data_IF_990880862867
#
_entry.id   IF_990880862867
#
_cell.length_a   1.000
_cell.length_b   1.000
_cell.length_c   1.000
_cell.angle_alpha   90.00
_cell.angle_beta   90.00
_cell.angle_gamma   90.00
#
_symmetry.space_group_name_H-M   'P 1'
#
loop_
_entity.id
_entity.type
_entity.pdbx_description
1 polymer ?
#
# COMPACT_ATOMS: atom_id res chain seq x y z
N UNK A 1 64.01 90.13 -20.46
CA UNK A 1 63.01 91.43 -21.00
C UNK A 1 61.39 89.98 -21.39
N UNK A 2 60.57 89.95 -20.81
CA UNK A 2 59.29 90.68 -21.45
C UNK A 2 59.27 90.06 -22.76
N UNK A 3 57.94 89.65 -23.32
CA UNK A 3 56.37 89.66 -22.64
C UNK A 3 55.57 88.42 -23.16
N UNK A 4 54.74 88.45 -23.24
CA UNK A 4 53.23 87.91 -23.67
C UNK A 4 53.30 86.62 -24.74
N UNK A 5 51.71 86.09 -24.87
CA UNK A 5 50.93 85.53 -24.03
C UNK A 5 50.00 84.31 -24.74
N UNK A 6 49.77 84.00 -24.62
CA UNK A 6 47.96 82.86 -24.80
C UNK A 6 47.53 83.57 -26.05
N UNK A 7 46.95 82.46 -26.90
CA UNK A 7 46.21 81.77 -27.57
C UNK A 7 45.67 80.68 -27.82
N UNK A 8 44.40 79.82 -27.46
CA UNK A 8 44.08 79.03 -28.15
C UNK A 8 42.89 79.14 -29.02
N UNK A 9 42.80 78.47 -29.81
CA UNK A 9 41.89 78.71 -30.77
C UNK A 9 41.48 77.58 -31.31
N UNK A 10 40.28 76.67 -30.78
CA UNK A 10 39.66 75.25 -31.77
C UNK A 10 39.56 75.49 -33.24
N UNK A 11 39.65 74.79 -33.78
CA UNK A 11 38.50 74.68 -34.89
C UNK A 11 37.39 73.54 -35.07
N UNK A 12 36.45 73.62 -35.46
CA UNK A 12 34.91 73.24 -35.10
C UNK A 12 34.71 72.35 -36.45
N UNK A 13 33.83 71.23 -35.93
CA UNK A 13 33.41 70.72 -36.70
C UNK A 13 33.74 70.10 -37.83
N UNK A 14 33.16 68.52 -37.91
CA UNK A 14 32.33 67.89 -38.79
C UNK A 14 32.06 66.15 -38.23
N UNK A 15 30.88 66.16 -38.25
CA UNK A 15 29.95 64.80 -37.61
C UNK A 15 30.79 63.59 -38.53
N UNK A 16 30.56 62.13 -38.07
CA UNK A 16 30.65 61.21 -39.22
C UNK A 16 30.52 60.30 -37.82
N UNK A 17 29.18 59.78 -37.36
CA UNK A 17 28.99 58.54 -36.53
C UNK A 17 28.72 57.73 -38.23
N UNK A 18 29.85 56.82 -38.12
CA UNK A 18 29.13 55.12 -38.55
C UNK A 18 29.18 54.09 -37.73
N UNK A 19 27.85 54.14 -37.14
CA UNK A 19 27.39 53.01 -36.49
C UNK A 19 27.94 51.30 -37.26
N UNK A 20 28.26 50.39 -36.73
CA UNK A 20 28.03 49.07 -37.01
C UNK A 20 29.64 48.23 -37.50
N UNK A 21 29.80 47.90 -36.25
CA UNK A 21 30.23 46.17 -36.31
C UNK A 21 29.87 45.85 -35.35
N UNK A 22 28.75 45.32 -34.56
CA UNK A 22 28.38 44.24 -33.86
C UNK A 22 29.00 43.15 -34.40
N UNK A 23 30.15 42.70 -33.87
CA UNK A 23 30.09 40.96 -34.13
C UNK A 23 28.65 40.37 -34.20
N UNK A 24 28.27 40.07 -35.14
CA UNK A 24 27.12 38.83 -35.64
C UNK A 24 27.74 37.58 -34.49
N UNK A 25 27.24 37.47 -33.55
CA UNK A 25 26.86 36.48 -32.64
C UNK A 25 25.88 35.71 -33.42
N UNK A 26 26.81 34.79 -33.99
CA UNK A 26 25.52 34.11 -35.09
C UNK A 26 24.59 33.28 -33.95
N UNK A 27 23.59 34.08 -34.10
CA UNK A 27 22.11 33.60 -33.29
C UNK A 27 21.90 32.32 -34.26
N UNK A 28 22.54 31.16 -33.07
CA UNK A 28 22.28 29.66 -33.17
C UNK A 28 20.91 29.81 -33.35
N UNK A 29 20.59 29.18 -34.33
CA UNK A 29 19.11 28.66 -34.82
C UNK A 29 18.15 28.57 -33.74
N UNK A 30 17.86 29.16 -32.96
CA UNK A 30 17.17 28.89 -31.55
C UNK A 30 15.99 27.65 -32.04
N UNK A 31 16.45 26.31 -31.68
CA UNK A 31 15.66 25.57 -31.84
C UNK A 31 14.51 26.04 -30.40
N UNK A 32 13.37 26.43 -30.88
CA UNK A 32 12.31 27.22 -29.67
C UNK A 32 11.48 26.01 -28.92
N UNK A 33 11.76 24.96 -29.98
CA UNK A 33 11.17 23.78 -29.51
C UNK A 33 12.59 23.16 -28.78
N UNK A 34 12.95 22.83 -27.36
CA UNK A 34 13.79 22.15 -27.03
C UNK A 34 13.82 20.63 -27.26
N UNK A 35 14.90 19.82 -27.07
CA UNK A 35 15.24 17.79 -27.46
C UNK A 35 14.80 17.66 -26.18
N UNK A 36 13.65 16.60 -26.79
CA UNK A 36 13.24 15.50 -25.61
C UNK A 36 14.41 14.04 -25.40
N UNK A 37 14.25 13.35 -24.20
CA UNK A 37 14.91 12.17 -24.17
C UNK A 37 14.21 11.07 -25.56
N UNK A 38 15.02 10.58 -25.92
CA UNK A 38 14.69 9.91 -26.91
C UNK A 38 15.50 8.31 -27.52
N UNK A 39 15.35 7.13 -27.67
CA UNK A 39 16.14 6.03 -27.60
C UNK A 39 16.80 5.52 -26.40
N UNK A 40 16.36 6.14 -25.34
CA UNK A 40 16.72 5.30 -24.21
C UNK A 40 15.91 4.24 -23.60
N UNK A 41 15.40 3.39 -24.41
CA UNK A 41 14.99 2.18 -23.75
C UNK A 41 15.83 0.65 -23.64
N UNK A 42 14.99 -0.29 -22.78
CA UNK A 42 15.82 -1.21 -22.57
C UNK A 42 16.79 -1.67 -21.48
N UNK A 43 17.26 -2.46 -21.57
CA UNK A 43 17.91 -2.86 -19.92
C UNK A 43 19.36 -2.00 -19.77
N UNK A 44 18.84 -1.54 -18.78
CA UNK A 44 19.91 0.25 -17.79
C UNK A 44 19.52 1.18 -18.13
N UNK A 45 18.10 1.51 -19.11
CA UNK A 45 17.16 2.63 -19.55
C UNK A 45 16.13 2.93 -19.31
N UNK A 46 15.75 2.12 -17.55
CA UNK A 46 14.29 2.43 -17.66
C UNK A 46 14.27 2.36 -16.16
N UNK A 47 13.01 2.30 -15.60
CA UNK A 47 12.38 1.77 -14.29
C UNK A 47 12.36 0.74 -14.29
N UNK A 48 12.48 -0.50 -13.39
CA UNK A 48 11.87 -1.46 -13.31
C UNK A 48 11.10 -1.59 -12.39
N UNK A 49 9.86 -2.49 -12.30
CA UNK A 49 9.44 -2.22 -10.48
C UNK A 49 8.89 -3.89 -10.49
N UNK A 50 9.10 -4.23 -9.65
CA UNK A 50 8.64 -5.38 -8.63
C UNK A 50 7.58 -5.35 -7.85
N UNK A 51 6.89 -6.03 -7.72
CA UNK A 51 5.85 -5.90 -6.45
C UNK A 51 5.89 -7.69 -6.23
N UNK A 52 6.28 -7.85 -5.04
CA UNK A 52 6.31 -9.30 -4.67
C UNK A 52 5.22 -9.47 -3.08
N UNK A 53 4.26 -10.43 -2.83
CA UNK A 53 3.82 -10.19 -2.37
C UNK A 53 3.68 -11.72 -1.57
N UNK A 54 2.49 -12.28 -0.10
CA UNK A 54 2.53 -13.34 0.70
C UNK A 54 2.27 -14.41 -0.32
N UNK A 55 1.35 -14.22 -1.02
CA UNK A 55 0.46 -15.09 -1.44
C UNK A 55 -0.26 -14.44 -3.29
N UNK A 56 -0.23 -15.40 -4.07
CA UNK A 56 -0.67 -14.65 -5.63
C UNK A 56 -1.68 -14.40 -5.43
N UNK A 57 -2.80 -15.00 -4.47
CA UNK A 57 -4.15 -14.24 -4.50
C UNK A 57 -4.40 -12.63 -3.78
N UNK A 58 -3.22 -12.15 -3.61
CA UNK A 58 -2.62 -10.74 -3.43
C UNK A 58 -2.77 -9.88 -4.24
N UNK A 59 -2.24 -10.49 -5.24
CA UNK A 59 -1.71 -9.67 -6.89
C UNK A 59 -3.33 -9.08 -7.00
N UNK A 60 -3.35 -8.08 -7.75
CA UNK A 60 -4.12 -8.05 -8.43
C UNK A 60 -3.85 -7.29 -10.01
N UNK A 61 -4.71 -6.98 -11.44
CA UNK A 61 -4.50 -7.21 -12.30
C UNK A 61 -4.70 -5.38 -12.93
N UNK A 62 -4.44 -4.43 -11.79
CA UNK A 62 -5.04 -3.30 -12.15
C UNK A 62 -4.26 -1.99 -11.04
N UNK A 63 -3.77 -2.70 -10.30
CA UNK A 63 -2.34 -2.27 -9.10
C UNK A 63 -1.64 -0.80 -10.05
N UNK A 64 -1.26 0.01 -9.23
CA UNK A 64 -0.90 0.88 -10.14
C UNK A 64 0.07 1.81 -9.49
N UNK A 65 1.62 1.96 -9.69
CA UNK A 65 2.72 2.52 -8.98
C UNK A 65 3.24 3.69 -9.79
N UNK A 66 2.97 4.75 -9.01
CA UNK A 66 3.04 6.48 -9.14
C UNK A 66 4.26 6.45 -9.07
N UNK A 67 5.25 7.06 -10.08
CA UNK A 67 6.54 7.65 -9.57
C UNK A 67 6.63 9.13 -9.81
N UNK A 68 7.70 9.81 -9.15
CA UNK A 68 8.05 11.35 -9.21
C UNK A 68 9.08 11.77 -9.39
N UNK A 69 9.25 12.40 -10.83
CA UNK A 69 10.69 12.69 -11.41
C UNK A 69 10.63 14.17 -10.86
N UNK A 70 11.50 14.40 -9.96
CA UNK A 70 11.92 15.97 -9.66
C UNK A 70 12.92 16.53 -10.20
N UNK A 71 13.04 18.22 -10.71
CA UNK A 71 14.08 18.10 -11.61
C UNK A 71 15.01 19.08 -10.19
N UNK A 72 16.06 19.05 -10.32
CA UNK A 72 16.84 19.60 -8.54
C UNK A 72 17.47 20.68 -9.13
N UNK A 73 17.83 20.87 -10.31
CA UNK A 73 18.85 21.59 -10.74
C UNK A 73 19.88 21.33 -12.11
N UNK A 74 20.62 21.91 -12.54
CA UNK A 74 21.44 21.66 -14.05
C UNK A 74 22.96 22.36 -13.73
N UNK A 75 24.11 21.91 -14.13
CA UNK A 75 25.07 22.28 -13.97
C UNK A 75 25.94 22.90 -15.04
N UNK A 76 26.49 23.64 -15.36
CA UNK A 76 27.08 24.14 -16.74
C UNK A 76 27.98 23.14 -17.44
N UNK A 77 27.76 23.00 -18.47
CA UNK A 77 28.99 22.19 -19.14
C UNK A 77 29.92 22.97 -20.51
N UNK A 78 31.19 22.98 -19.89
CA UNK A 78 31.83 23.65 -20.56
C UNK A 78 31.63 25.59 -20.42
N UNK A 79 31.51 25.93 -20.98
CA UNK A 79 30.76 27.66 -20.71
C UNK A 79 29.90 27.97 -21.26
N UNK A 80 29.19 26.88 -21.39
CA UNK A 80 27.66 27.56 -21.89
C UNK A 80 26.84 27.57 -20.03
N UNK A 81 26.27 28.66 -20.46
CA UNK A 81 25.22 28.90 -19.03
C UNK A 81 24.15 27.33 -18.79
N UNK A 82 23.91 27.48 -17.04
CA UNK A 82 22.91 26.24 -16.91
C UNK A 82 21.78 27.37 -17.29
N UNK A 83 20.74 26.06 -17.36
CA UNK A 83 19.69 26.16 -17.64
C UNK A 83 18.71 24.94 -17.21
N UNK A 84 16.76 25.93 -17.35
CA UNK A 84 15.96 25.20 -16.37
C UNK A 84 15.34 24.13 -17.76
N UNK A 85 14.80 23.21 -17.39
CA UNK A 85 13.69 22.20 -18.79
C UNK A 85 12.64 22.99 -18.74
N UNK A 86 12.20 22.59 -19.56
CA UNK A 86 10.36 22.56 -19.43
C UNK A 86 9.95 21.45 -19.49
N UNK A 87 8.74 21.31 -18.82
CA UNK A 87 7.85 20.42 -18.82
C UNK A 87 6.35 20.51 -19.11
N UNK A 88 5.47 19.84 -20.07
CA UNK A 88 4.28 20.51 -20.79
C UNK A 88 4.67 22.21 -21.17
N UNK A 89 5.94 22.43 -21.68
CA UNK A 89 5.90 24.23 -22.03
C UNK A 89 5.95 25.70 -21.21
N UNK A 90 6.23 24.31 -19.68
CA UNK A 90 6.17 25.67 -18.69
C UNK A 90 7.85 25.07 -18.09
N UNK A 91 8.41 25.66 -17.94
CA UNK A 91 9.85 25.66 -16.70
C UNK A 91 9.25 25.10 -15.60
N UNK A 92 10.39 23.83 -15.50
CA UNK A 92 10.78 22.81 -14.27
C UNK A 92 11.17 24.30 -13.46
N UNK A 93 10.37 24.64 -12.28
CA UNK A 93 10.50 25.47 -11.25
C UNK A 93 10.07 25.22 -9.85
N UNK A 94 11.06 25.35 -8.69
CA UNK A 94 10.04 24.66 -7.50
C UNK A 94 8.38 24.02 -7.35
N UNK A 95 7.88 24.83 -7.88
CA UNK A 95 6.37 24.62 -7.98
C UNK A 95 5.94 23.53 -9.35
N UNK A 96 6.47 23.60 -10.30
CA UNK A 96 6.34 22.46 -11.13
C UNK A 96 7.13 21.93 -11.58
N UNK A 97 8.15 21.37 -10.80
CA UNK A 97 9.82 20.48 -10.46
C UNK A 97 9.21 19.16 -10.78
N UNK A 98 8.19 18.49 -10.80
CA UNK A 98 7.99 17.24 -10.35
C UNK A 98 6.92 16.83 -11.69
N UNK A 99 7.58 16.08 -12.44
CA UNK A 99 6.43 14.71 -13.64
C UNK A 99 6.27 13.87 -12.41
N UNK A 100 5.29 13.61 -12.86
CA UNK A 100 5.18 11.92 -12.43
C UNK A 100 4.32 10.95 -13.74
N UNK A 101 5.32 9.77 -13.32
CA UNK A 101 4.80 8.73 -14.32
C UNK A 101 4.08 7.71 -13.70
N UNK A 102 3.20 6.78 -14.47
CA UNK A 102 2.75 5.79 -13.69
C UNK A 102 3.12 4.32 -14.22
N UNK A 103 3.06 2.96 -13.73
CA UNK A 103 3.41 1.84 -14.27
C UNK A 103 2.03 1.24 -13.85
N UNK A 104 1.33 0.71 -14.55
CA UNK A 104 0.42 -0.35 -14.80
C UNK A 104 0.66 -1.90 -15.40
N UNK A 105 0.03 -2.95 -14.77
CA UNK A 105 0.24 -4.48 -15.52
C UNK A 105 -0.65 -4.91 -15.13
N UNK A 106 -1.06 -6.32 -15.72
CA UNK A 106 -1.66 -7.79 -15.88
C UNK A 106 -0.57 -8.18 -13.91
N UNK A 107 -0.38 -7.60 -13.26
CA UNK A 107 0.56 -8.07 -11.89
C UNK A 107 0.54 -9.67 -11.82
N UNK A 108 -1.36 -10.03 -11.26
CA UNK A 108 -1.17 -11.51 -11.04
C UNK A 108 -1.41 -12.50 -12.24
N UNK A 109 -1.54 -11.84 -13.73
CA UNK A 109 -1.66 -12.66 -14.80
C UNK A 109 -0.07 -13.15 -15.11
N UNK A 110 0.88 -11.93 -15.09
CA UNK A 110 2.29 -12.14 -15.38
C UNK A 110 3.23 -12.87 -14.61
N UNK A 111 2.51 -13.11 -13.02
CA UNK A 111 2.80 -13.90 -12.26
C UNK A 111 3.03 -15.42 -12.47
N UNK A 112 1.85 -15.75 -13.28
CA UNK A 112 1.99 -16.92 -13.54
C UNK A 112 1.41 -18.12 -12.83
N UNK A 113 0.91 -17.65 -11.58
CA UNK A 113 0.36 -18.22 -10.09
C UNK A 113 1.70 -18.11 -9.32
N UNK A 114 2.99 -17.35 -9.55
CA UNK A 114 3.84 -17.27 -8.25
C UNK A 114 3.24 -15.45 -7.73
N UNK A 115 4.33 -15.85 -6.86
CA UNK A 115 3.61 -14.60 -5.69
C UNK A 115 4.82 -13.48 -6.04
N UNK A 116 5.37 -13.18 -6.88
CA UNK A 116 6.09 -11.95 -7.76
C UNK A 116 5.90 -11.43 -9.06
N UNK A 117 6.15 -10.52 -9.69
CA UNK A 117 5.93 -9.95 -10.90
C UNK A 117 6.79 -8.80 -11.38
N UNK A 118 7.30 -8.34 -12.00
CA UNK A 118 7.99 -6.70 -12.88
C UNK A 118 7.07 -6.70 -13.92
N UNK A 119 7.37 -4.91 -13.94
CA UNK A 119 6.66 -4.31 -15.19
C UNK A 119 7.68 -2.80 -15.42
N UNK A 120 8.21 -2.48 -16.28
CA UNK A 120 9.37 -1.57 -16.96
C UNK A 120 8.20 -0.49 -17.60
N UNK A 121 9.22 0.67 -17.27
CA UNK A 121 9.03 2.23 -17.68
C UNK A 121 10.33 2.71 -18.61
N UNK A 122 10.20 2.76 -19.64
CA UNK A 122 11.48 3.57 -20.40
C UNK A 122 11.80 5.07 -19.78
N UNK A 123 12.82 5.30 -20.16
CA UNK A 123 13.12 6.77 -19.85
C UNK A 123 12.78 7.41 -20.89
N UNK A 124 12.58 6.99 -22.18
CA UNK A 124 11.88 7.90 -23.24
C UNK A 124 10.61 8.21 -22.85
N UNK A 125 9.57 7.09 -22.06
CA UNK A 125 8.82 7.39 -21.54
C UNK A 125 8.87 8.27 -20.04
N UNK A 126 9.62 7.81 -19.42
CA UNK A 126 9.70 8.54 -18.30
C UNK A 126 9.69 10.34 -18.33
N UNK A 127 10.61 10.70 -19.15
CA UNK A 127 11.04 12.04 -19.51
C UNK A 127 10.17 13.04 -20.56
N UNK A 128 9.19 12.10 -20.78
CA UNK A 128 8.07 12.63 -21.88
C UNK A 128 7.63 13.97 -21.46
N UNK A 129 7.10 14.99 -22.45
CA UNK A 129 6.99 16.29 -22.35
C UNK A 129 7.52 17.13 -21.82
N UNK A 130 9.07 16.38 -21.04
CA UNK A 130 10.39 17.25 -20.84
C UNK A 130 11.19 17.83 -21.82
N UNK A 131 11.46 19.06 -22.27
CA UNK A 131 12.23 19.36 -22.85
C UNK A 131 13.35 20.14 -22.64
N UNK A 132 14.78 19.85 -23.39
CA UNK A 132 15.79 20.73 -22.90
C UNK A 132 16.56 21.70 -24.06
N UNK A 133 16.79 23.37 -23.89
CA UNK A 133 17.13 23.86 -24.42
C UNK A 133 18.32 24.68 -24.60
N UNK A 134 19.21 24.08 -24.01
CA UNK A 134 20.53 24.43 -23.63
C UNK A 134 21.95 23.40 -23.57
N UNK A 135 22.79 22.98 -24.03
CA UNK A 135 23.82 21.99 -23.27
C UNK A 135 23.89 22.23 -21.75
N UNK A 136 24.10 21.16 -20.72
CA UNK A 136 23.91 21.37 -19.81
C UNK A 136 23.77 19.77 -19.29
N UNK A 137 24.30 19.34 -17.87
CA UNK A 137 24.26 18.33 -16.98
C UNK A 137 22.60 19.00 -16.07
N UNK A 138 21.88 18.10 -16.34
CA UNK A 138 20.51 18.45 -15.79
C UNK A 138 20.20 17.16 -14.67
N UNK A 139 20.18 17.36 -14.17
CA UNK A 139 19.82 16.65 -12.26
C UNK A 139 18.31 16.32 -11.91
N UNK A 140 17.97 15.42 -11.95
CA UNK A 140 17.13 14.53 -11.58
C UNK A 140 16.67 13.72 -10.24
N UNK A 141 15.45 13.64 -9.50
CA UNK A 141 15.46 13.28 -8.31
C UNK A 141 14.38 11.84 -8.86
N UNK A 142 14.42 10.77 -9.00
CA UNK A 142 13.10 9.68 -8.84
C UNK A 142 12.82 9.29 -7.49
N UNK A 143 11.74 8.91 -7.26
CA UNK A 143 11.30 8.63 -6.13
C UNK A 143 9.78 7.20 -6.62
N UNK A 144 9.78 6.30 -5.83
CA UNK A 144 8.32 5.89 -6.08
C UNK A 144 7.31 6.80 -4.69
N UNK A 145 5.99 7.08 -5.22
CA UNK A 145 5.41 7.55 -4.35
C UNK A 145 4.05 6.39 -3.83
N UNK A 146 4.15 6.46 -2.69
CA UNK A 146 3.42 5.19 -1.78
C UNK A 146 2.30 5.50 -1.73
N UNK A 147 1.28 4.05 -2.35
CA UNK A 147 0.05 3.82 -2.74
C UNK A 147 -1.10 3.60 -1.66
N UNK A 148 -1.57 3.08 -1.70
CA UNK A 148 -2.92 2.87 -0.56
C UNK A 148 -3.18 1.11 -0.25
N UNK A 149 -2.97 0.39 -1.09
CA UNK A 149 -2.61 -1.28 -1.24
C UNK A 149 -2.01 -1.36 0.43
N UNK A 150 -2.99 -2.22 1.44
CA UNK A 150 -2.81 -2.72 2.48
C UNK A 150 -1.85 -3.56 2.46
N UNK A 151 -1.75 -4.52 1.81
CA UNK A 151 -0.42 -5.46 1.56
C UNK A 151 0.92 -5.18 0.88
N UNK A 152 1.36 -4.19 0.49
CA UNK A 152 2.31 -3.25 -0.20
C UNK A 152 3.28 -2.76 0.98
N UNK A 153 4.34 -3.18 1.07
CA UNK A 153 5.48 -2.42 1.60
C UNK A 153 6.42 -1.69 0.22
N UNK A 154 5.90 -0.18 0.25
CA UNK A 154 6.14 0.49 -0.63
C UNK A 154 7.67 0.61 -0.85
N UNK A 155 8.30 0.76 -1.71
CA UNK A 155 9.86 1.33 -2.16
C UNK A 155 9.92 2.52 -1.56
N UNK A 156 11.13 2.72 -0.82
CA UNK A 156 11.62 3.94 -0.07
C UNK A 156 12.98 4.11 -0.99
N UNK A 157 13.45 3.69 -2.27
CA UNK A 157 14.59 3.98 -3.03
C UNK A 157 14.16 4.76 -3.45
N UNK A 158 15.62 5.43 -3.88
CA UNK A 158 15.53 6.83 -4.50
C UNK A 158 16.82 7.05 -5.55
N UNK A 159 16.78 7.56 -6.73
CA UNK A 159 17.13 7.69 -7.59
C UNK A 159 17.77 8.55 -8.48
N UNK A 160 19.02 9.30 -8.54
CA UNK A 160 19.83 10.48 -8.99
C UNK A 160 19.83 9.89 -10.71
N UNK A 161 18.96 10.68 -11.59
CA UNK A 161 19.17 10.95 -12.91
C UNK A 161 19.88 11.98 -13.89
N UNK A 162 21.04 11.56 -14.05
CA UNK A 162 21.71 12.81 -14.71
C UNK A 162 21.65 12.81 -15.95
N UNK A 163 20.90 13.92 -16.48
CA UNK A 163 20.86 13.89 -18.63
C UNK A 163 21.66 14.95 -18.63
N UNK A 164 22.88 13.86 -19.38
CA UNK A 164 24.07 14.62 -20.06
C UNK A 164 23.19 15.50 -21.59
N UNK A 165 23.18 16.96 -21.68
CA UNK A 165 22.39 17.86 -22.98
C UNK A 165 24.09 18.14 -23.52
N UNK A 166 24.19 18.03 -24.88
CA UNK A 166 25.52 18.53 -25.65
C UNK A 166 25.14 19.15 -26.86
N UNK A 167 25.80 20.26 -27.61
CA UNK A 167 25.63 20.35 -29.15
C UNK A 167 25.79 18.57 -29.80
N UNK A 168 24.93 18.47 -30.82
CA UNK A 168 25.67 18.01 -31.72
C UNK A 168 26.58 17.73 -33.23
N UNK A 169 27.53 17.13 -32.87
CA UNK A 169 28.54 17.12 -34.22
C UNK A 169 28.06 16.08 -34.86
N UNK A 170 29.06 16.66 -36.23
CA UNK A 170 29.02 15.78 -37.45
C UNK A 170 30.50 15.14 -37.36
N UNK A 171 30.89 14.12 -38.02
CA UNK A 171 32.51 13.03 -37.97
C UNK A 171 33.50 14.27 -38.07
N UNK A 172 33.18 15.36 -38.88
CA UNK A 172 34.47 16.18 -39.09
C UNK A 172 34.75 17.39 -37.71
N UNK A 173 33.87 17.04 -36.20
CA UNK A 173 34.05 17.73 -35.24
C UNK A 173 33.01 19.23 -35.28
N UNK A 174 32.47 19.33 -36.50
CA UNK A 174 31.39 20.38 -36.46
C UNK A 174 30.04 20.17 -35.95
N UNK A 175 29.53 21.51 -35.37
CA UNK A 175 28.08 21.65 -34.83
C UNK A 175 27.72 21.51 -35.96
N UNK A 176 26.30 20.56 -35.51
CA UNK A 176 24.83 20.55 -36.53
C UNK A 176 24.05 21.72 -36.50
N UNK A 177 24.47 22.39 -35.25
CA UNK A 177 23.53 23.61 -34.27
C UNK A 177 21.98 23.01 -33.77
N UNK A 178 21.90 21.64 -33.64
CA UNK A 178 20.94 20.57 -33.26
C UNK A 178 21.62 19.90 -31.84
N UNK A 179 20.63 20.27 -30.68
CA UNK A 179 21.16 19.26 -29.39
C UNK A 179 20.83 17.85 -29.20
N UNK A 180 21.29 17.30 -28.46
CA UNK A 180 21.47 15.77 -28.43
C UNK A 180 21.64 15.74 -26.81
N UNK A 181 21.35 14.35 -26.30
CA UNK A 181 20.83 13.77 -25.24
C UNK A 181 22.33 13.05 -25.30
N UNK A 182 23.52 13.14 -25.08
CA UNK A 182 24.58 12.37 -24.63
C UNK A 182 24.34 11.39 -24.08
N UNK A 183 24.45 11.16 -22.90
CA UNK A 183 23.32 10.19 -21.87
C UNK A 183 23.22 10.24 -20.38
N UNK A 184 22.44 9.32 -20.26
CA UNK A 184 21.57 9.22 -19.20
C UNK A 184 22.69 8.38 -17.54
N UNK A 185 22.77 9.18 -16.97
CA UNK A 185 22.90 8.47 -15.48
C UNK A 185 21.98 8.15 -14.32
N UNK A 186 22.23 6.82 -14.12
CA UNK A 186 21.88 6.40 -13.18
C UNK A 186 22.25 6.49 -11.96
N UNK A 187 22.14 6.70 -10.54
CA UNK A 187 23.05 6.62 -9.48
C UNK A 187 21.94 6.37 -8.28
N UNK A 188 22.07 5.06 -7.31
CA UNK A 188 21.51 4.96 -6.00
C UNK A 188 22.03 5.94 -4.99
N UNK A 189 20.70 6.42 -4.70
CA UNK A 189 20.72 7.54 -4.18
C UNK A 189 21.15 7.23 -2.18
N UNK A 190 21.10 5.93 -1.78
CA UNK A 190 21.19 5.28 -1.43
C UNK A 190 22.96 4.74 -0.93
N UNK A 191 23.85 4.18 -1.92
CA UNK A 191 24.92 3.91 -2.01
C UNK A 191 25.47 4.48 -3.15
N UNK A 192 25.40 5.34 -3.16
CA UNK A 192 25.98 6.63 -4.43
C UNK A 192 26.96 5.62 -5.21
N UNK A 193 25.94 5.10 -5.99
CA UNK A 193 27.47 4.61 -6.90
C UNK A 193 26.17 4.12 -8.04
N UNK A 194 27.22 4.21 -9.44
CA UNK A 194 26.04 3.87 -10.60
C UNK A 194 25.57 3.12 -10.63
N UNK A 195 23.89 2.99 -10.80
CA UNK A 195 23.38 1.82 -11.63
C UNK A 195 22.85 1.47 -12.94
N UNK A 196 22.73 0.32 -13.32
CA UNK A 196 22.14 0.03 -14.89
C UNK A 196 20.42 0.11 -14.55
N UNK A 197 20.02 1.68 -14.68
CA UNK A 197 19.00 1.59 -14.68
C UNK A 197 18.17 1.95 -13.44
N UNK A 198 17.05 2.12 -12.57
CA UNK A 198 16.08 2.47 -11.59
C UNK A 198 15.11 1.50 -11.30
N UNK A 199 15.84 0.34 -10.08
CA UNK A 199 14.81 -0.47 -9.74
C UNK A 199 14.22 0.01 -8.52
N UNK A 200 13.15 -0.68 -8.28
CA UNK A 200 12.26 -0.13 -7.68
C UNK A 200 11.35 -2.02 -6.71
N UNK A 201 11.74 -2.02 -5.94
CA UNK A 201 11.30 -3.30 -5.17
C UNK A 201 10.51 -3.25 -3.85
N UNK A 202 9.29 -3.36 -4.33
CA UNK A 202 8.10 -3.35 -3.40
C UNK A 202 7.78 -5.45 -2.90
N UNK A 203 7.58 -5.18 -1.33
CA UNK A 203 7.35 -6.20 -0.87
C UNK A 203 6.12 -6.44 -0.12
N UNK A 204 6.03 -7.70 0.47
CA UNK A 204 5.09 -7.92 1.41
C UNK A 204 4.88 -6.58 2.60
N UNK A 205 3.88 -6.15 2.71
CA UNK A 205 3.82 -5.40 4.20
C UNK A 205 3.44 -6.42 5.28
N UNK A 206 3.69 -6.11 6.61
CA UNK A 206 3.67 -6.94 7.91
C UNK A 206 2.13 -6.94 7.86
N UNK A 207 1.74 -8.25 8.30
CA UNK A 207 0.58 -9.04 7.93
C UNK A 207 0.86 -10.41 9.46
N UNK A 208 -0.74 -10.41 9.63
CA UNK A 208 -0.48 -11.35 10.63
C UNK A 208 -2.33 -12.64 10.04
N UNK A 209 -2.43 -13.77 10.84
CA UNK A 209 -3.22 -14.44 10.72
C UNK A 209 -4.41 -14.13 11.89
N UNK A 210 -5.77 -13.92 11.22
CA UNK A 210 -7.26 -14.42 12.05
C UNK A 210 -7.40 -15.84 11.98
N UNK A 211 -7.60 -16.28 13.75
CA UNK A 211 -8.01 -17.88 14.32
C UNK A 211 -9.01 -17.66 14.54
N UNK A 212 -10.53 -18.54 14.04
CA UNK A 212 -11.26 -18.99 14.36
C UNK A 212 -11.48 -20.47 15.02
N UNK A 213 -11.60 -20.47 16.30
CA UNK A 213 -11.91 -21.70 16.83
C UNK A 213 -13.10 -22.39 17.73
N UNK A 214 -13.60 -23.84 17.46
CA UNK A 214 -14.70 -23.60 18.39
C UNK A 214 -14.35 -25.02 19.14
N UNK A 215 -15.15 -24.71 20.54
CA UNK A 215 -15.16 -25.47 21.70
C UNK A 215 -16.67 -25.85 21.80
N UNK A 216 -16.67 -27.08 21.97
CA UNK A 216 -18.12 -28.00 22.65
C UNK A 216 -18.09 -28.41 23.47
N UNK A 217 -19.08 -28.24 25.03
CA UNK A 217 -18.85 -28.37 26.61
C UNK A 217 -20.21 -28.74 26.95
N UNK A 218 -20.38 -29.06 28.18
CA UNK A 218 -21.52 -29.24 29.02
C UNK A 218 -21.66 -30.91 28.61
N UNK A 219 -22.68 -31.67 29.74
CA UNK A 219 -23.00 -32.81 30.06
C UNK A 219 -23.54 -33.74 28.83
N UNK A 220 -24.78 -32.63 28.11
CA UNK A 220 -25.43 -33.27 26.90
C UNK A 220 -25.25 -32.59 25.36
N UNK A 221 -23.61 -31.91 25.23
CA UNK A 221 -23.41 -31.53 24.04
C UNK A 221 -22.93 -32.85 23.47
N UNK A 222 -22.86 -32.48 21.70
CA UNK A 222 -22.46 -33.69 21.07
C UNK A 222 -21.24 -32.95 20.04
N UNK A 223 -20.16 -33.44 20.46
CA UNK A 223 -19.16 -33.06 19.64
C UNK A 223 -18.95 -33.47 18.49
N UNK A 224 -19.51 -34.23 18.14
CA UNK A 224 -19.16 -33.68 16.78
C UNK A 224 -20.21 -33.14 15.71
N UNK A 225 -21.42 -32.87 16.31
CA UNK A 225 -21.78 -31.78 15.82
C UNK A 225 -20.86 -30.47 14.86
N UNK A 226 -21.48 -30.19 14.23
CA UNK A 226 -20.91 -29.00 12.75
C UNK A 226 -21.33 -27.96 13.07
N UNK A 227 -20.53 -26.72 13.21
CA UNK A 227 -21.67 -25.26 13.95
C UNK A 227 -20.86 -24.76 12.48
N UNK A 228 -22.34 -23.89 12.25
CA UNK A 228 -22.01 -23.05 10.42
C UNK A 228 -21.48 -21.29 10.91
N UNK A 229 -20.76 -20.86 10.50
CA UNK A 229 -20.29 -19.56 11.23
C UNK A 229 -20.26 -19.28 9.29
N UNK A 230 -20.07 -17.89 9.57
CA UNK A 230 -19.96 -16.13 8.54
C UNK A 230 -18.45 -15.30 9.00
N UNK A 231 -17.83 -15.50 7.76
CA UNK A 231 -16.90 -14.36 8.66
C UNK A 231 -16.96 -13.10 7.32
N UNK A 232 -17.20 -11.64 7.73
CA UNK A 232 -16.57 -10.56 7.46
C UNK A 232 -15.39 -10.16 7.27
N UNK A 233 -14.36 -9.46 6.48
CA UNK A 233 -13.58 -9.05 6.60
C UNK A 233 -13.16 -7.53 5.53
N UNK A 234 -12.61 -6.76 6.49
CA UNK A 234 -12.95 -5.36 5.64
C UNK A 234 -11.51 -4.63 5.82
N UNK A 235 -11.11 -3.79 4.91
CA UNK A 235 -9.58 -3.06 4.86
C UNK A 235 -8.79 -3.90 4.22
N UNK A 236 -9.15 -5.16 3.03
CA UNK A 236 -8.21 -5.38 2.45
C UNK A 236 -8.16 -5.67 1.18
N UNK A 237 -7.21 -6.31 0.56
CA UNK A 237 -7.28 -5.84 -0.67
C UNK A 237 -6.29 -7.31 -1.80
N UNK A 238 -7.42 -7.76 -2.77
CA UNK A 238 -7.07 -8.92 -3.14
C UNK A 238 -8.25 -10.49 -2.76
N UNK A 239 -7.48 -11.27 -2.80
CA UNK A 239 -7.75 -12.79 -2.62
C UNK A 239 -6.96 -13.45 -1.20
N UNK A 240 -7.75 -13.81 -0.08
CA UNK A 240 -7.00 -14.49 0.70
C UNK A 240 -7.15 -15.85 1.02
N UNK A 241 -6.58 -16.84 1.01
CA UNK A 241 -6.20 -18.35 1.68
C UNK A 241 -6.59 -18.39 3.48
N UNK A 242 -7.41 -19.54 2.77
CA UNK A 242 -7.85 -19.94 4.27
C UNK A 242 -6.88 -21.70 4.65
N UNK A 243 -7.02 -21.99 6.30
CA UNK A 243 -6.75 -23.18 6.23
C UNK A 243 -7.71 -24.35 5.36
N UNK A 244 -8.84 -23.50 5.14
CA UNK A 244 -9.87 -24.89 4.39
C UNK A 244 -9.34 -24.76 2.86
N UNK A 245 -9.33 -25.70 2.47
CA UNK A 245 -9.31 -25.99 0.40
C UNK A 245 -10.41 -25.30 -0.12
N UNK A 246 -10.37 -24.69 -0.73
CA UNK A 246 -11.04 -23.89 -1.86
C UNK A 246 -11.96 -22.72 -0.93
N UNK A 247 -11.94 -22.28 -0.43
CA UNK A 247 -12.44 -21.28 1.13
C UNK A 247 -11.77 -19.78 1.01
N UNK A 248 -11.81 -18.52 0.49
CA UNK A 248 -11.65 -17.49 0.00
C UNK A 248 -11.83 -16.53 0.69
N UNK A 249 -11.30 -16.02 1.34
CA UNK A 249 -12.08 -14.56 1.96
C UNK A 249 -11.69 -13.26 1.03
N UNK A 250 -12.21 -12.24 0.83
CA UNK A 250 -12.40 -10.99 -0.01
C UNK A 250 -12.81 -10.05 0.92
N UNK A 251 -12.71 -8.79 0.17
CA UNK A 251 -12.88 -7.54 1.02
C UNK A 251 -14.77 -7.63 1.14
N UNK A 252 -14.99 -6.88 2.56
CA UNK A 252 -16.55 -6.77 2.52
C UNK A 252 -17.33 -8.32 2.37
N UNK A 253 -17.17 -9.23 1.40
CA UNK A 253 -17.90 -10.35 1.32
C UNK A 253 -18.51 -11.33 2.54
N UNK A 254 -19.29 -11.88 2.58
CA UNK A 254 -19.37 -12.80 3.55
C UNK A 254 -18.84 -14.74 3.36
N UNK A 255 -17.88 -14.76 3.88
CA UNK A 255 -17.15 -16.37 3.70
C UNK A 255 -18.00 -17.20 4.64
N UNK A 256 -19.03 -18.35 4.56
CA UNK A 256 -19.59 -19.41 5.00
C UNK A 256 -18.23 -20.28 5.75
N UNK A 257 -18.29 -21.39 6.22
CA UNK A 257 -17.67 -22.07 6.99
C UNK A 257 -17.64 -22.78 8.29
N UNK A 258 -18.26 -24.32 8.00
CA UNK A 258 -18.01 -24.80 9.09
C UNK A 258 -17.16 -25.21 10.16
N UNK A 259 -17.42 -25.55 11.86
CA UNK A 259 -16.29 -25.89 12.55
C UNK A 259 -16.84 -27.29 13.43
N UNK A 260 -16.49 -27.75 13.89
CA UNK A 260 -16.56 -29.21 15.04
C UNK A 260 -16.02 -29.04 16.13
N UNK A 261 -15.99 -29.47 17.02
CA UNK A 261 -15.31 -29.35 18.33
C UNK A 261 -13.93 -29.54 18.01
N UNK A 262 -13.16 -28.55 18.65
CA UNK A 262 -11.84 -28.43 18.56
C UNK A 262 -11.55 -28.32 17.14
N UNK A 263 -11.87 -27.89 15.91
CA UNK A 263 -11.41 -27.43 14.88
C UNK A 263 -11.66 -25.99 14.87
N UNK A 264 -10.53 -25.97 14.22
CA UNK A 264 -10.34 -24.14 13.39
C UNK A 264 -10.12 -23.64 12.27
N UNK A 265 -10.88 -22.62 12.04
CA UNK A 265 -10.80 -22.02 10.36
C UNK A 265 -9.29 -20.68 10.71
N UNK A 266 -8.77 -20.71 10.08
CA UNK A 266 -7.78 -19.82 9.91
C UNK A 266 -7.48 -18.64 8.62
N UNK A 267 -7.70 -17.50 8.86
CA UNK A 267 -7.49 -16.69 7.19
C UNK A 267 -5.71 -15.93 7.69
N UNK A 268 -4.80 -16.26 6.54
CA UNK A 268 -3.54 -15.59 6.49
C UNK A 268 -3.45 -14.29 6.07
N UNK A 269 -2.28 -13.67 6.22
CA UNK A 269 -2.02 -12.55 5.48
C UNK A 269 -2.42 -11.57 5.71
N UNK A 270 -3.61 -11.44 6.52
CA UNK A 270 -4.47 -10.10 6.98
C UNK A 270 -3.59 -8.85 7.39
N UNK A 271 -3.61 -7.90 6.69
CA UNK A 271 -3.13 -6.19 7.10
C UNK A 271 -3.47 -6.31 8.32
N UNK A 272 -2.28 -4.98 9.13
CA UNK A 272 -3.05 -4.11 10.37
C UNK A 272 -4.04 -3.53 9.94
N UNK A 273 -5.14 -3.75 11.02
CA UNK A 273 -6.33 -2.48 10.96
C UNK A 273 -7.11 -3.34 10.11
N UNK A 274 -7.41 -4.66 9.67
CA UNK A 274 -7.98 -5.40 9.07
C UNK A 274 -9.67 -5.72 9.95
N UNK A 275 -10.96 -5.28 9.91
CA UNK A 275 -11.48 -5.11 10.57
C UNK A 275 -12.49 -6.19 10.04
N UNK A 276 -12.68 -7.56 11.17
CA UNK A 276 -13.43 -8.56 10.69
C UNK A 276 -14.74 -8.64 11.94
N UNK A 277 -15.93 -9.26 11.15
CA UNK A 277 -16.68 -9.82 11.96
C UNK A 277 -17.11 -10.92 11.67
N UNK A 278 -16.73 -12.06 12.68
CA UNK A 278 -17.58 -13.60 12.90
C UNK A 278 -18.98 -13.71 13.40
N UNK A 279 -19.44 -14.71 12.80
CA UNK A 279 -20.93 -15.14 13.27
C UNK A 279 -20.98 -16.07 13.45
N UNK A 280 -21.78 -17.43 14.27
CA UNK A 280 -22.14 -18.52 14.74
C UNK A 280 -23.76 -18.37 14.18
N UNK A 281 -24.09 -18.50 13.14
CA UNK A 281 -25.07 -18.51 12.23
C UNK A 281 -26.39 -19.65 12.95
N UNK A 282 -25.84 -20.66 13.60
CA UNK A 282 -26.45 -22.33 13.99
C UNK A 282 -25.56 -22.50 14.94
N UNK A 283 -26.39 -22.16 16.44
CA UNK A 283 -26.47 -22.77 17.57
C UNK A 283 -26.79 -24.14 18.19
N UNK A 284 -27.82 -24.76 16.84
CA UNK A 284 -28.14 -25.96 16.96
C UNK A 284 -29.17 -26.15 18.09
N UNK A 285 -29.44 -25.31 18.91
CA UNK A 285 -30.42 -25.39 19.77
C UNK A 285 -29.56 -25.60 21.10
N UNK A 286 -28.14 -25.60 21.50
CA UNK A 286 -27.28 -25.48 22.79
C UNK A 286 -28.05 -24.44 23.43
N UNK A 287 -27.80 -24.37 24.86
CA UNK A 287 -28.15 -23.57 25.79
C UNK A 287 -27.62 -21.65 25.70
N UNK A 288 -26.03 -21.84 25.38
CA UNK A 288 -25.58 -20.98 25.56
C UNK A 288 -24.27 -21.21 24.67
N UNK A 289 -24.15 -20.00 24.33
CA UNK A 289 -22.96 -19.43 22.99
C UNK A 289 -22.30 -19.00 23.52
N UNK A 290 -20.97 -18.89 24.24
CA UNK A 290 -19.76 -17.87 24.22
C UNK A 290 -18.79 -17.72 23.60
N UNK A 291 -18.37 -16.32 23.42
CA UNK A 291 -17.23 -16.34 22.61
C UNK A 291 -16.30 -15.33 23.05
N UNK A 292 -15.32 -15.68 23.19
CA UNK A 292 -14.08 -14.65 23.46
C UNK A 292 -13.16 -13.88 22.37
N UNK A 293 -12.55 -12.76 22.35
CA UNK A 293 -11.99 -12.29 21.54
C UNK A 293 -10.50 -11.99 22.43
N UNK A 294 -9.22 -12.16 21.45
CA UNK A 294 -7.79 -12.35 21.79
C UNK A 294 -7.49 -12.68 23.67
N UNK A 295 -8.31 -14.13 23.60
CA UNK A 295 -8.04 -14.55 25.08
C UNK A 295 -8.89 -13.29 26.15
N UNK A 296 -9.37 -12.69 25.55
CA UNK A 296 -9.89 -11.68 26.85
C UNK A 296 -11.78 -12.55 27.79
N UNK A 297 -12.38 -12.02 28.27
CA UNK A 297 -13.20 -12.60 28.93
C UNK A 297 -14.32 -12.81 28.15
N UNK A 298 -14.75 -14.38 28.53
CA UNK A 298 -15.70 -14.41 27.44
C UNK A 298 -17.20 -13.99 27.44
N UNK A 299 -17.86 -13.80 26.61
CA UNK A 299 -19.06 -13.15 26.93
C UNK A 299 -20.33 -14.26 25.86
N UNK A 300 -22.00 -13.95 26.25
CA UNK A 300 -22.47 -14.75 25.91
C UNK A 300 -23.05 -13.98 24.83
N UNK A 301 -23.09 -14.23 23.59
CA UNK A 301 -23.27 -13.65 21.98
C UNK A 301 -22.94 -14.54 21.37
N UNK A 302 -23.44 -14.68 19.64
CA UNK A 302 -23.44 -15.06 18.76
C UNK A 302 -22.33 -14.66 18.14
N UNK A 303 -22.34 -13.44 17.91
CA UNK A 303 -20.94 -12.51 17.19
C UNK A 303 -20.03 -11.69 18.00
N UNK A 304 -18.60 -11.63 17.33
CA UNK A 304 -17.83 -10.64 17.97
C UNK A 304 -17.31 -10.33 16.99
N UNK A 305 -16.26 -8.86 16.83
CA UNK A 305 -16.01 -8.14 15.83
C UNK A 305 -14.56 -7.73 16.74
N UNK A 306 -13.55 -7.52 15.43
CA UNK A 306 -12.50 -6.77 16.35
C UNK A 306 -11.70 -6.23 15.07
N UNK A 307 -10.18 -6.48 15.74
CA UNK A 307 -9.21 -5.46 14.30
C UNK A 307 -8.24 -6.70 14.31
N UNK A 308 -7.58 -6.46 13.34
CA UNK A 308 -6.39 -7.37 13.32
C UNK A 308 -4.95 -6.30 13.76
N UNK A 309 -4.26 -7.10 14.59
CA UNK A 309 -3.19 -6.26 15.29
C UNK A 309 -2.28 -6.89 15.21
N UNK A 310 -0.82 -6.03 14.87
CA UNK A 310 0.46 -6.89 14.65
C UNK A 310 1.21 -7.12 16.01
N UNK A 311 2.21 -8.07 15.88
CA UNK A 311 2.79 -9.03 17.03
C UNK A 311 1.67 -9.20 18.22
N UNK A 312 0.41 -9.09 17.92
CA UNK A 312 -0.85 -10.24 19.00
C UNK A 312 -1.23 -10.83 18.29
N UNK A 313 -2.15 -11.78 19.74
CA UNK A 313 -2.67 -12.84 19.00
C UNK A 313 -4.49 -12.34 18.81
N UNK A 314 -4.27 -12.49 17.40
CA UNK A 314 -5.96 -12.36 17.03
C UNK A 314 -6.26 -13.64 16.76
N UNK A 315 -7.47 -13.82 17.76
CA UNK A 315 -8.31 -15.11 17.83
C UNK A 315 -9.77 -14.64 18.48
N UNK A 316 -10.51 -15.43 17.57
CA UNK A 316 -11.88 -15.66 17.80
C UNK A 316 -12.29 -17.07 18.40
N UNK A 317 -12.61 -17.16 19.82
CA UNK A 317 -12.75 -18.45 20.50
C UNK A 317 -14.55 -18.76 20.65
N UNK A 318 -14.98 -19.19 20.03
CA UNK A 318 -16.22 -19.83 20.35
C UNK A 318 -16.62 -20.77 21.40
N UNK A 319 -17.41 -21.27 22.24
CA UNK A 319 -17.68 -21.79 23.38
C UNK A 319 -19.22 -22.41 22.90
N UNK A 320 -19.94 -23.32 22.36
CA UNK A 320 -21.21 -23.98 23.07
C UNK A 320 -21.17 -25.14 24.39
N UNK A 321 -22.14 -24.72 25.09
CA UNK A 321 -22.40 -25.32 26.26
C UNK A 321 -24.25 -26.02 25.85
N UNK A 322 -23.99 -27.39 26.21
CA UNK A 322 -24.84 -27.72 26.34
C UNK A 322 -25.43 -29.02 27.34
N UNK A 323 -26.50 -28.81 28.23
CA UNK A 323 -26.46 -29.40 29.71
C UNK A 323 -28.26 -29.94 30.24
N UNK A 324 -28.10 -30.83 30.82
CA UNK A 324 -28.97 -31.26 31.19
C UNK A 324 -28.94 -31.76 32.55
N UNK A 325 -30.19 -31.27 33.53
CA UNK A 325 -30.14 -32.10 34.82
C UNK A 325 -30.60 -33.27 35.12
N UNK A 326 -30.07 -33.98 35.29
CA UNK A 326 -30.66 -35.58 35.85
C UNK A 326 -32.18 -35.16 36.19
N UNK A 327 -32.96 -35.85 35.21
CA UNK A 327 -34.20 -36.44 36.43
C UNK A 327 -34.57 -36.53 37.97
N UNK A 328 -34.37 -35.61 38.32
CA UNK A 328 -34.57 -36.32 39.76
C UNK A 328 -36.22 -36.60 40.29
N UNK A 329 -36.49 -38.01 40.34
CA UNK A 329 -37.49 -38.57 40.63
C UNK A 329 -37.86 -38.01 41.94
N UNK A 330 -37.76 -37.69 42.79
CA UNK A 330 -38.32 -37.41 44.36
C UNK A 330 -39.18 -36.59 44.60
N UNK A 331 -40.01 -35.71 43.60
CA UNK A 331 -40.93 -34.74 43.69
C UNK A 331 -42.22 -35.22 44.20
N UNK A 332 -42.46 -36.37 43.29
CA UNK A 332 -43.82 -36.67 42.84
C UNK A 332 -44.63 -38.09 44.09
N UNK A 333 -43.31 -38.74 44.66
CA UNK A 333 -43.54 -40.25 45.38
C UNK A 333 -43.52 -39.51 47.24
N UNK A 334 -43.38 -38.55 47.76
CA UNK A 334 -44.06 -38.07 49.34
C UNK A 334 -45.17 -37.81 49.66
N UNK A 335 -45.91 -36.86 48.28
CA UNK A 335 -46.98 -36.04 48.18
C UNK A 335 -47.74 -36.88 48.71
N UNK A 336 -48.22 -38.46 48.70
CA UNK A 336 -49.02 -38.92 49.65
C UNK A 336 -48.95 -39.33 50.81
N UNK A 337 -47.20 -39.76 51.70
CA UNK A 337 -46.70 -39.69 52.75
C UNK A 337 -46.84 -38.30 53.76
N UNK A 338 -46.81 -37.19 53.18
CA UNK A 338 -46.83 -35.93 53.81
C UNK A 338 -48.42 -35.79 53.75
N UNK A 339 -49.32 -36.01 53.27
CA UNK A 339 -50.30 -35.43 53.25
C UNK A 339 -51.14 -36.78 54.19
N UNK A 340 -50.56 -38.15 54.55
CA UNK A 340 -50.55 -39.00 55.75
C UNK A 340 -50.28 -38.24 57.08
N UNK A 341 -48.97 -37.91 56.96
CA UNK A 341 -48.69 -37.17 58.24
C UNK A 341 -49.30 -36.35 58.71
N UNK A 342 -50.13 -35.37 58.14
CA UNK A 342 -50.85 -34.02 58.21
C UNK A 342 -52.38 -34.55 58.63
N UNK A 343 -52.99 -35.58 57.98
CA UNK A 343 -53.94 -36.31 58.52
C UNK A 343 -53.45 -36.67 59.95
N UNK A 344 -52.76 -37.66 60.39
CA UNK A 344 -52.63 -37.94 61.21
C UNK A 344 -52.27 -37.11 62.59
N UNK A 345 -51.77 -35.94 62.42
CA UNK A 345 -51.07 -34.68 63.27
C UNK A 345 -52.90 -33.78 63.23
N UNK A 346 -53.52 -33.59 62.01
CA UNK A 346 -54.80 -33.30 62.47
C UNK A 346 -55.75 -33.80 63.18
N UNK A 347 -55.53 -35.34 63.16
CA UNK A 347 -56.88 -36.78 63.95
C UNK A 347 -56.18 -36.40 65.45
N UNK A 348 -54.64 -36.16 65.77
CA UNK A 348 -54.61 -36.38 67.39
C UNK A 348 -55.02 -35.04 67.77
N UNK A 349 -54.91 -33.70 67.22
CA UNK A 349 -55.05 -32.58 67.58
C UNK A 349 -56.74 -32.74 68.44
N UNK A 350 -57.75 -33.25 67.51
CA UNK A 350 -59.27 -33.08 67.51
C UNK A 350 -59.35 -34.12 69.03
N UNK A 351 -58.48 -34.79 68.92
CA UNK A 351 -58.95 -35.91 70.36
C UNK A 351 -58.91 -35.32 70.97
N UNK A 352 -57.51 -34.60 71.19
CA UNK A 352 -56.92 -33.64 72.92
C UNK A 352 -57.94 -32.89 72.56
N UNK A 353 -58.80 -32.32 71.82
CA UNK A 353 -59.97 -31.08 72.11
C UNK A 353 -61.13 -31.48 72.67
N UNK A 354 -61.28 -33.12 72.89
CA UNK A 354 -62.65 -33.28 73.14
C UNK A 354 -62.98 -33.72 74.62
N UNK A 355 -61.87 -33.58 75.58
CA UNK A 355 -61.41 -34.04 77.02
C UNK A 355 -61.05 -32.85 77.93
N UNK A 356 -62.03 -31.63 78.39
CA UNK A 356 -62.34 -30.66 79.05
C UNK A 356 -63.70 -30.62 79.28
N UNK A 357 -64.20 -30.95 79.78
CA UNK A 357 -65.48 -30.40 80.89
C UNK A 357 -66.63 -29.83 79.85
#
# INVERSE_FOLDING_TARGET
>A
MKKFTKKLVASMLSTAMLMGMSLTAFAANSQTQGISVNGYSGPGRQITNTWSVAENGLLNDSETFDFALEYTGSDAIGTNASSTPTFNGSEMTQNNATKTAQITSAWKTKAAGGASSSETLSYDELFDGIRFTAPGLYHFMLRENPGHNPNIAYSDQSYLLDVQVVWETEDNGSQTGNLKVSGIATTSAATNQKSEGAGFENTEADAESLKITKTVSGNAANKNDEFTFTVVVNGIDGTYSTNKADVTVTNGEETTFTLKHGETFEIKNLPAGAAYTVNETDSKGYDTTNVSVNGGNAVESKSANGTINLDETNTVAYTNIDTVTPPTGVILHFVPVLLAFAAAFGGCLVFFRRKRI
#
